data_IF_715938787957
#
_entry.id   IF_715938787957
#
_cell.length_a   1.000
_cell.length_b   1.000
_cell.length_c   1.000
_cell.angle_alpha   90.00
_cell.angle_beta   90.00
_cell.angle_gamma   90.00
#
_symmetry.space_group_name_H-M   'P 1'
#
loop_
_entity.id
_entity.type
_entity.pdbx_description
1 polymer ?
#
# COMPACT_ATOMS: atom_id res chain seq x y z
N UNK A 1 -17.25 18.47 15.33
CA UNK A 1 -17.31 18.59 14.12
C UNK A 1 -16.18 19.89 13.97
N UNK A 2 -14.93 19.82 13.26
CA UNK A 2 -14.28 20.86 12.95
C UNK A 2 -15.13 21.04 11.29
N UNK A 3 -15.68 21.77 11.22
CA UNK A 3 -15.89 22.29 10.17
C UNK A 3 -15.08 23.16 8.72
N UNK A 4 -14.71 22.15 7.70
CA UNK A 4 -13.86 21.88 6.72
C UNK A 4 -14.49 23.38 5.98
N UNK A 5 -13.72 23.91 5.80
CA UNK A 5 -14.06 25.22 4.85
C UNK A 5 -14.37 24.34 3.10
N UNK A 6 -15.11 24.04 2.48
CA UNK A 6 -14.95 23.56 1.31
C UNK A 6 -14.77 24.10 0.04
N UNK A 7 -15.04 25.20 0.34
CA UNK A 7 -14.35 26.39 -1.07
C UNK A 7 -12.80 27.09 -0.89
N UNK A 8 -12.60 26.81 0.37
CA UNK A 8 -11.16 27.15 0.65
C UNK A 8 -10.22 26.21 1.26
N UNK A 9 -10.27 24.94 1.03
CA UNK A 9 -9.48 24.20 1.75
C UNK A 9 -7.99 24.76 2.14
N UNK A 10 -7.92 24.81 3.42
CA UNK A 10 -5.98 24.76 3.24
C UNK A 10 -4.99 23.50 2.85
N UNK A 11 -3.82 24.32 1.63
CA UNK A 11 -3.15 23.68 1.31
C UNK A 11 -3.28 22.09 2.29
N UNK A 12 -3.11 21.74 3.05
CA UNK A 12 -2.80 20.88 4.07
C UNK A 12 -3.67 19.64 4.08
N UNK A 13 -5.29 20.24 3.85
CA UNK A 13 -6.43 19.73 3.58
C UNK A 13 -6.45 19.03 2.21
N UNK A 14 -5.93 19.65 1.11
CA UNK A 14 -6.13 19.19 -0.44
C UNK A 14 -5.23 18.19 -0.52
N UNK A 15 -3.97 17.87 0.19
CA UNK A 15 -2.95 16.71 0.01
C UNK A 15 -3.79 15.43 0.59
N UNK A 16 -4.36 15.43 1.93
CA UNK A 16 -4.90 14.31 2.37
C UNK A 16 -6.28 13.61 1.48
N UNK A 17 -6.61 14.55 1.01
CA UNK A 17 -7.95 14.30 0.18
C UNK A 17 -7.16 13.77 -1.24
N UNK A 18 -6.35 14.63 -1.91
CA UNK A 18 -5.69 13.66 -2.83
C UNK A 18 -5.45 12.41 -3.18
N UNK A 19 -4.49 12.19 -1.48
CA UNK A 19 -3.95 10.67 -1.31
C UNK A 19 -5.27 9.48 -0.96
N UNK A 20 -6.54 10.43 -0.39
CA UNK A 20 -7.36 9.31 -0.68
C UNK A 20 -7.97 9.01 -1.56
N UNK A 21 -8.57 9.82 -2.51
CA UNK A 21 -9.11 10.05 -3.67
C UNK A 21 -8.06 9.39 -5.08
N UNK A 22 -6.79 9.40 -4.61
CA UNK A 22 -6.02 8.41 -5.44
C UNK A 22 -6.44 6.71 -5.75
N UNK A 23 -5.98 7.00 -4.01
CA UNK A 23 -6.35 5.03 -3.85
C UNK A 23 -7.43 5.16 -4.10
N UNK A 24 -8.70 5.62 -4.34
CA UNK A 24 -9.98 5.14 -4.35
C UNK A 24 -10.29 5.01 -6.22
N UNK A 25 -9.63 5.60 -6.73
CA UNK A 25 -9.47 5.92 -8.28
C UNK A 25 -9.57 4.89 -9.47
N UNK A 26 -10.23 5.22 -10.30
CA UNK A 26 -9.64 3.92 -11.53
C UNK A 26 -8.78 3.62 -12.03
N UNK A 27 -7.68 4.25 -11.73
CA UNK A 27 -6.33 4.37 -11.81
C UNK A 27 -5.32 3.67 -10.84
N UNK A 28 -6.11 3.56 -9.26
CA UNK A 28 -5.30 2.47 -8.63
C UNK A 28 -6.21 1.54 -9.13
N UNK A 29 -7.54 1.54 -9.48
CA UNK A 29 -7.92 -0.40 -9.83
C UNK A 29 -7.22 -0.29 -11.44
N UNK A 30 -7.13 0.47 -12.05
CA UNK A 30 -6.36 -0.17 -13.11
C UNK A 30 -4.57 -0.28 -12.99
N UNK A 31 -3.78 -0.16 -11.76
CA UNK A 31 -2.81 -0.69 -11.82
C UNK A 31 -2.88 -1.97 -10.96
N UNK A 32 -4.06 -1.90 -10.46
CA UNK A 32 -4.53 -3.33 -9.83
C UNK A 32 -4.50 -4.34 -10.76
N UNK A 33 -4.92 -4.71 -11.66
CA UNK A 33 -4.92 -4.98 -12.98
C UNK A 33 -3.96 -5.11 -13.63
N UNK A 34 -3.24 -4.45 -14.11
CA UNK A 34 -1.92 -4.97 -14.51
C UNK A 34 -0.60 -5.27 -13.53
N UNK A 35 -1.00 -5.33 -12.16
CA UNK A 35 -0.13 -6.20 -11.33
C UNK A 35 -0.73 -7.71 -11.36
N UNK A 36 -1.66 -7.75 -11.41
CA UNK A 36 -2.59 -9.19 -11.81
C UNK A 36 -1.95 -9.93 -12.45
N UNK A 37 -2.45 -9.18 -13.98
CA UNK A 37 -2.18 -9.28 -15.22
C UNK A 37 -0.02 -10.22 -15.33
N UNK A 38 0.52 -9.08 -15.06
CA UNK A 38 2.08 -9.69 -14.71
C UNK A 38 2.02 -10.75 -13.96
N UNK A 39 1.31 -10.83 -12.79
CA UNK A 39 1.48 -11.77 -11.64
C UNK A 39 1.23 -13.71 -12.41
N UNK A 40 0.00 -13.54 -13.13
CA UNK A 40 -0.20 -14.61 -14.03
C UNK A 40 0.48 -15.12 -15.18
N UNK A 41 1.23 -14.10 -16.00
CA UNK A 41 2.15 -14.35 -16.63
C UNK A 41 3.36 -15.16 -16.17
N UNK A 42 3.33 -15.10 -14.90
CA UNK A 42 4.66 -15.31 -14.14
C UNK A 42 4.51 -16.96 -13.60
N UNK A 43 3.41 -17.31 -13.61
CA UNK A 43 2.77 -18.48 -13.05
C UNK A 43 3.46 -19.68 -13.29
N UNK A 44 4.65 -19.84 -13.23
CA UNK A 44 5.44 -21.50 -13.74
C UNK A 44 6.01 -21.64 -12.25
N UNK A 45 6.42 -20.50 -11.45
CA UNK A 45 7.50 -20.84 -10.23
C UNK A 45 7.19 -20.11 -9.35
N UNK A 46 5.76 -19.58 -8.27
CA UNK A 46 6.54 -18.93 -7.23
C UNK A 46 6.59 -19.09 -6.35
N UNK A 47 7.42 -18.83 -5.59
CA UNK A 47 8.29 -19.49 -4.26
C UNK A 47 7.48 -19.65 -3.51
N UNK A 48 7.31 -20.91 -2.16
CA UNK A 48 6.20 -21.19 -1.31
C UNK A 48 6.69 -20.21 -0.53
N UNK A 49 5.22 -19.31 0.36
CA UNK A 49 5.23 -18.58 1.21
C UNK A 49 6.21 -19.06 2.32
N UNK A 50 6.79 -18.08 3.02
CA UNK A 50 7.77 -18.23 3.78
C UNK A 50 8.39 -16.47 4.50
N UNK A 51 7.86 -16.48 5.76
CA UNK A 51 8.07 -15.87 6.42
C UNK A 51 9.08 -15.22 7.31
N UNK A 52 10.49 -15.80 6.98
CA UNK A 52 11.51 -15.48 7.44
C UNK A 52 11.77 -13.81 7.37
N UNK A 53 12.80 -13.45 7.98
CA UNK A 53 13.79 -11.95 7.95
C UNK A 53 14.55 -12.17 6.40
N UNK A 54 15.65 -13.11 6.62
CA UNK A 54 16.83 -13.90 5.13
C UNK A 54 15.60 -13.67 4.19
N UNK A 55 14.65 -14.51 3.83
CA UNK A 55 14.23 -14.49 2.82
C UNK A 55 13.20 -13.15 2.23
N UNK A 56 12.75 -12.06 3.12
CA UNK A 56 12.17 -11.06 2.76
C UNK A 56 13.83 -9.74 2.53
N UNK A 57 14.74 -9.89 2.95
CA UNK A 57 16.20 -9.39 2.54
C UNK A 57 16.35 -9.79 0.87
N UNK A 58 16.15 -11.34 0.90
CA UNK A 58 16.53 -11.53 -0.44
C UNK A 58 15.59 -10.87 -1.77
N UNK A 59 14.47 -10.85 -0.52
CA UNK A 59 13.00 -10.49 -2.34
C UNK A 59 13.65 -8.81 -2.35
N UNK A 60 14.09 -7.88 -1.14
CA UNK A 60 14.61 -6.64 -1.30
C UNK A 60 16.21 -6.87 -2.35
N UNK A 61 16.76 -7.61 -3.03
CA UNK A 61 17.76 -8.17 -3.99
C UNK A 61 17.69 -7.87 -5.50
N UNK A 62 15.86 -8.34 -5.81
CA UNK A 62 15.56 -7.95 -6.66
C UNK A 62 15.27 -6.70 -7.41
N UNK A 63 16.68 -6.52 -8.31
CA UNK A 63 16.88 -5.06 -9.02
C UNK A 63 15.62 -4.71 -9.02
N UNK A 64 15.03 -3.28 -9.46
CA UNK A 64 13.93 -2.16 -9.68
C UNK A 64 14.22 -2.91 -11.05
N UNK A 65 13.04 -3.60 -11.66
CA UNK A 65 12.49 -3.53 -13.04
C UNK A 65 11.76 -2.49 -12.85
N UNK A 66 11.42 -2.07 -14.19
CA UNK A 66 10.70 -1.16 -14.97
C UNK A 66 9.04 -1.77 -14.72
N UNK A 67 8.66 -3.15 -14.54
CA UNK A 67 7.51 -3.85 -14.33
C UNK A 67 6.97 -3.07 -13.16
N UNK A 68 5.25 -3.25 -13.24
CA UNK A 68 4.81 -2.33 -12.08
C UNK A 68 4.88 -3.58 -10.91
N UNK A 69 4.87 -5.08 -11.76
CA UNK A 69 5.30 -6.04 -10.01
C UNK A 69 6.07 -6.15 -9.53
N UNK A 70 7.21 -6.21 -10.06
CA UNK A 70 8.48 -5.86 -9.48
C UNK A 70 8.42 -4.76 -8.61
N UNK A 71 8.37 -3.58 -8.71
CA UNK A 71 8.02 -2.37 -7.67
C UNK A 71 7.08 -2.68 -6.74
N UNK A 72 6.25 -3.77 -7.06
CA UNK A 72 5.22 -3.84 -5.68
C UNK A 72 6.28 -4.86 -5.30
N UNK A 73 6.55 -5.74 -5.62
CA UNK A 73 7.54 -7.13 -4.83
C UNK A 73 8.23 -6.45 -4.05
N UNK A 74 9.07 -5.24 -4.42
CA UNK A 74 9.61 -4.64 -3.10
C UNK A 74 9.19 -3.76 -2.28
N UNK A 75 7.94 -3.09 -2.58
CA UNK A 75 6.75 -2.44 -1.62
C UNK A 75 6.44 -3.39 -0.37
N UNK A 76 6.10 -4.27 -0.93
CA UNK A 76 5.85 -5.71 -0.06
C UNK A 76 6.37 -6.57 0.79
N UNK A 77 7.45 -6.87 0.20
CA UNK A 77 9.09 -7.13 1.23
C UNK A 77 9.17 -6.20 2.06
N UNK A 78 9.21 -4.81 1.82
CA UNK A 78 10.02 -3.44 3.05
C UNK A 78 8.51 -3.59 4.01
N UNK A 79 7.26 -4.07 3.69
CA UNK A 79 6.14 -4.47 4.83
C UNK A 79 6.23 -5.83 5.50
N UNK A 80 6.27 -6.52 4.58
CA UNK A 80 6.52 -8.02 5.12
C UNK A 80 7.98 -7.98 6.40
N UNK A 81 9.25 -7.46 5.63
CA UNK A 81 10.23 -7.49 6.53
C UNK A 81 9.88 -6.56 8.17
N UNK A 82 9.35 -5.04 7.86
CA UNK A 82 9.05 -4.89 8.55
C UNK A 82 8.12 -5.36 10.04
N UNK A 83 7.29 -6.36 9.54
CA UNK A 83 6.31 -6.96 10.03
C UNK A 83 7.53 -8.11 10.94
N UNK A 84 7.89 -9.18 10.38
CA UNK A 84 8.35 -9.84 10.98
C UNK A 84 9.72 -9.42 11.88
N UNK A 85 10.58 -8.47 11.23
CA UNK A 85 11.33 -7.79 12.14
C UNK A 85 10.48 -7.03 13.90
N UNK A 86 10.09 -6.58 13.49
CA UNK A 86 9.29 -5.75 14.79
C UNK A 86 8.56 -7.22 15.53
N UNK A 87 7.42 -7.97 15.18
CA UNK A 87 7.28 -9.23 16.25
C UNK A 87 8.27 -10.08 16.63
N UNK A 88 9.43 -10.54 15.75
CA UNK A 88 10.86 -10.73 16.70
C UNK A 88 11.41 -10.04 17.84
N UNK A 89 11.12 -8.68 17.54
CA UNK A 89 12.21 -8.12 18.88
C UNK A 89 10.18 -7.52 19.60
N UNK A 90 9.58 -7.91 19.43
CA UNK A 90 8.10 -7.53 20.70
C UNK A 90 8.65 -8.79 21.12
N UNK A 91 8.61 -10.24 20.85
CA UNK A 91 8.95 -11.66 21.38
C UNK A 91 9.90 -11.12 22.22
N UNK A 92 10.83 -10.17 22.10
CA UNK A 92 12.21 -9.91 23.05
C UNK A 92 12.02 -8.97 24.14
N UNK A 93 10.60 -8.17 24.39
CA UNK A 93 10.71 -7.46 25.04
C UNK A 93 11.01 -6.18 24.44
N UNK A 94 11.72 -5.56 23.56
CA UNK A 94 11.55 -4.45 22.50
C UNK A 94 10.19 -3.58 21.86
N UNK A 95 10.18 -3.25 21.73
CA UNK A 95 9.24 -2.30 20.96
C UNK A 95 9.08 -2.42 19.76
N UNK A 96 10.53 -1.74 19.02
CA UNK A 96 10.87 -2.35 17.35
C UNK A 96 12.29 -2.88 17.28
N UNK A 97 12.94 -2.81 15.94
CA UNK A 97 13.97 -3.18 15.35
C UNK A 97 14.90 -1.82 15.50
N UNK A 98 16.07 -1.61 15.87
CA UNK A 98 17.05 -0.52 15.85
C UNK A 98 17.27 -0.88 14.17
N UNK A 99 18.07 0.50 13.82
CA UNK A 99 18.83 0.12 12.97
C UNK A 99 19.95 -0.62 12.04
N UNK A 100 20.38 -1.15 13.40
CA UNK A 100 21.57 -2.16 13.33
C UNK A 100 21.27 -3.52 13.24
N UNK A 101 20.20 -3.69 13.82
CA UNK A 101 19.02 -5.50 14.08
C UNK A 101 19.43 -5.97 12.72
N UNK A 102 19.58 -5.68 12.07
CA UNK A 102 19.74 -6.29 10.10
C UNK A 102 21.18 -5.96 9.79
N UNK A 103 22.10 -5.29 9.90
CA UNK A 103 22.92 -4.60 9.01
C UNK A 103 23.85 -6.26 8.98
N UNK A 104 24.08 -7.39 9.46
CA UNK A 104 24.74 -8.24 9.61
C UNK A 104 24.22 -9.12 8.64
N UNK A 105 23.34 -9.58 8.69
CA UNK A 105 21.92 -10.24 7.63
C UNK A 105 21.84 -9.45 6.36
N UNK A 106 21.71 -8.22 6.11
CA UNK A 106 21.74 -7.40 5.06
C UNK A 106 23.48 -7.48 4.80
N UNK A 107 24.14 -7.32 5.10
CA UNK A 107 25.73 -7.86 4.50
C UNK A 107 25.88 -8.88 3.93
N UNK A 108 25.31 -10.24 4.72
CA UNK A 108 25.36 -11.09 4.36
C UNK A 108 25.04 -11.36 2.41
N UNK A 109 23.82 -10.75 2.46
CA UNK A 109 22.91 -11.30 1.39
C UNK A 109 23.00 -9.38 0.23
N UNK A 110 24.25 -8.82 0.40
CA UNK A 110 24.50 -8.13 -0.33
C UNK A 110 23.57 -6.66 -0.82
N UNK A 111 22.67 -6.87 0.20
CA UNK A 111 21.38 -5.69 0.32
C UNK A 111 21.90 -4.34 0.70
N UNK A 112 22.33 -2.97 0.11
CA UNK A 112 22.27 -2.00 1.23
C UNK A 112 21.14 -1.16 1.64
N UNK A 113 20.82 -0.19 2.25
CA UNK A 113 19.89 0.36 2.57
C UNK A 113 19.05 -0.05 3.46
N UNK A 114 19.26 -0.90 4.50
CA UNK A 114 18.33 -2.06 5.15
C UNK A 114 17.24 -1.61 5.82
N UNK A 115 17.99 -0.53 6.55
CA UNK A 115 17.19 0.83 7.64
C UNK A 115 16.47 1.19 6.63
N UNK A 116 16.56 1.72 5.66
CA UNK A 116 15.72 2.66 4.53
C UNK A 116 14.09 1.76 4.33
N UNK A 117 14.51 0.74 3.29
CA UNK A 117 13.34 -0.08 3.37
C UNK A 117 12.79 -1.09 5.02
N UNK A 118 13.65 -0.86 5.76
CA UNK A 118 12.57 -1.10 7.29
C UNK A 118 11.56 0.13 7.60
N UNK A 119 12.33 1.43 7.03
CA UNK A 119 11.88 2.25 7.43
C UNK A 119 10.74 2.18 6.19
N UNK A 120 10.60 2.36 5.15
CA UNK A 120 9.69 2.23 4.36
C UNK A 120 8.45 1.42 5.01
N UNK A 121 8.82 0.37 4.92
CA UNK A 121 7.82 -0.70 5.38
C UNK A 121 6.96 -0.14 6.22
N UNK A 122 7.36 0.43 7.20
CA UNK A 122 6.57 0.84 8.51
C UNK A 122 5.71 1.87 8.08
N UNK A 123 6.29 2.66 7.39
CA UNK A 123 5.54 3.77 7.08
C UNK A 123 4.21 3.02 5.87
N UNK A 124 4.16 2.41 5.14
CA UNK A 124 3.08 1.49 4.58
C UNK A 124 2.19 1.21 5.50
N UNK A 125 3.07 0.19 6.50
CA UNK A 125 1.96 -0.46 7.83
C UNK A 125 0.98 0.87 8.51
N UNK A 126 1.88 1.90 8.62
CA UNK A 126 0.69 3.12 9.00
C UNK A 126 -0.05 3.37 8.02
N UNK A 127 -0.03 4.29 6.52
CA UNK A 127 -0.03 4.54 6.08
C UNK A 127 -1.94 3.62 5.45
N UNK A 128 -1.65 2.18 5.44
CA UNK A 128 -2.39 1.04 4.84
C UNK A 128 -3.43 1.10 6.65
N UNK A 129 -3.19 1.61 7.63
CA UNK A 129 -3.71 1.12 9.06
C UNK A 129 -4.18 -0.37 8.65
N UNK A 130 -5.40 -0.47 9.62
CA UNK A 130 -6.01 -2.09 9.94
C UNK A 130 -6.49 -2.64 8.09
N UNK A 131 -6.01 -1.56 6.86
CA UNK A 131 -6.63 -2.15 5.73
C UNK A 131 -5.84 -2.76 4.88
N UNK A 132 -5.07 -3.82 4.85
CA UNK A 132 -3.78 -4.56 4.41
C UNK A 132 -3.81 -4.61 3.02
N UNK A 133 -5.14 -4.65 2.51
CA UNK A 133 -5.38 -4.79 1.16
C UNK A 133 -5.26 -3.29 0.31
N UNK A 134 -5.02 -2.22 0.56
CA UNK A 134 -5.00 -1.36 0.35
C UNK A 134 -3.46 -0.75 -0.27
N UNK A 135 -2.71 -1.83 0.39
CA UNK A 135 -1.27 -1.68 -0.29
C UNK A 135 -0.72 -1.74 -1.99
N UNK A 136 -1.24 -2.51 -2.72
CA UNK A 136 -1.03 -3.04 -4.14
C UNK A 136 -2.52 -1.37 -4.67
N UNK A 137 -3.23 -0.98 -4.16
CA UNK A 137 -3.77 0.67 -4.69
C UNK A 137 -2.99 1.81 -4.44
N UNK A 138 -2.26 1.89 -3.29
CA UNK A 138 -1.46 3.23 -3.53
C UNK A 138 -0.40 3.15 -4.47
N UNK A 139 -0.53 4.35 -5.28
CA UNK A 139 0.31 4.35 -6.89
C UNK A 139 1.60 4.24 -7.29
N UNK A 140 2.17 3.58 -7.95
CA UNK A 140 3.37 3.28 -8.32
C UNK A 140 3.86 3.92 -9.14
N UNK A 141 5.25 4.18 -9.88
CA UNK A 141 5.52 5.06 -11.27
C UNK A 141 5.17 4.22 -11.66
N UNK A 142 4.75 4.51 -13.18
CA UNK A 142 4.20 6.30 -13.49
C UNK A 142 2.74 6.66 -13.07
N UNK A 143 2.35 5.48 -12.85
CA UNK A 143 0.87 5.74 -12.36
C UNK A 143 0.49 7.26 -11.50
N UNK A 144 1.32 7.31 -10.35
CA UNK A 144 1.75 8.13 -8.76
C UNK A 144 1.42 9.67 -9.62
N UNK A 145 1.98 9.86 -11.17
CA UNK A 145 1.77 10.92 -11.35
C UNK A 145 0.52 11.89 -12.08
N UNK A 146 -0.70 10.83 -12.39
CA UNK A 146 -1.75 11.33 -12.56
C UNK A 146 -2.52 11.94 -11.48
N UNK A 147 -1.75 12.18 -10.45
CA UNK A 147 -2.84 12.50 -8.75
C UNK A 147 -1.29 13.17 -8.71
N UNK A 148 -0.07 13.85 -8.68
CA UNK A 148 1.05 14.09 -8.81
C UNK A 148 1.29 13.60 -7.10
N UNK A 149 0.85 12.40 -6.57
CA UNK A 149 1.07 11.79 -5.55
C UNK A 149 2.78 10.75 -5.13
N UNK A 150 3.47 11.60 -4.30
CA UNK A 150 4.61 11.10 -4.69
C UNK A 150 5.60 10.23 -3.16
N UNK A 151 6.68 9.62 -3.06
CA UNK A 151 6.89 8.72 -1.95
C UNK A 151 7.17 9.97 -0.85
N UNK A 152 7.79 11.33 -0.90
CA UNK A 152 7.57 12.39 0.19
C UNK A 152 6.62 12.57 0.72
N UNK A 153 5.56 12.70 -0.40
CA UNK A 153 4.31 12.95 -0.10
C UNK A 153 3.29 12.23 1.28
N UNK A 154 3.64 11.31 0.80
CA UNK A 154 3.66 9.45 1.93
C UNK A 154 4.14 9.54 2.78
N UNK A 155 5.47 10.19 3.10
CA UNK A 155 5.96 9.91 4.44
C UNK A 155 5.40 11.34 4.98
N UNK A 156 5.39 12.28 4.98
CA UNK A 156 4.70 13.51 4.93
C UNK A 156 3.91 13.00 6.01
N UNK A 157 2.90 12.04 5.08
CA UNK A 157 1.63 11.66 6.36
C UNK A 157 1.56 11.28 7.43
N UNK A 158 3.01 10.92 7.50
CA UNK A 158 2.83 9.81 8.57
C UNK A 158 3.74 9.87 9.36
N UNK A 159 4.25 11.30 9.63
CA UNK A 159 5.58 12.05 10.38
C UNK A 159 5.30 12.14 12.14
N UNK A 160 5.81 12.26 13.02
CA UNK A 160 4.64 12.02 13.84
C UNK A 160 4.53 13.18 14.65
N UNK A 161 4.21 14.52 13.76
CA UNK A 161 3.69 15.71 13.88
C UNK A 161 2.10 15.83 13.29
N UNK A 162 1.98 14.34 12.62
CA UNK A 162 0.73 14.81 11.50
C UNK A 162 -0.54 13.32 11.37
N UNK A 163 -0.40 13.42 12.92
CA UNK A 163 -1.57 12.53 13.69
C UNK A 163 -2.59 12.73 12.82
N UNK A 164 -3.23 13.80 12.89
CA UNK A 164 -4.44 14.44 12.66
C UNK A 164 -4.76 14.38 11.31
N UNK A 165 -3.92 14.37 10.34
CA UNK A 165 -3.60 14.25 8.94
C UNK A 165 -3.67 12.72 8.89
N UNK A 166 -3.16 11.71 9.18
CA UNK A 166 -3.08 10.46 8.87
C UNK A 166 -4.73 10.18 9.82
N UNK A 167 -5.19 10.13 10.36
CA UNK A 167 -6.83 9.95 10.91
C UNK A 167 -7.82 10.37 9.99
N UNK A 168 -7.28 11.82 9.33
CA UNK A 168 -8.19 12.21 8.84
C UNK A 168 -8.62 11.19 7.35
N UNK A 169 -6.83 11.21 6.54
CA UNK A 169 -6.87 10.31 5.51
C UNK A 169 -7.53 8.81 5.73
N UNK A 170 -7.85 8.12 7.24
CA UNK A 170 -8.07 6.79 7.21
C UNK A 170 -9.59 7.30 7.18
N UNK A 171 -10.21 8.29 8.00
CA UNK A 171 -11.59 8.64 7.83
C UNK A 171 -12.15 8.63 6.68
N UNK A 172 -11.74 9.15 5.64
CA UNK A 172 -11.90 9.45 4.17
C UNK A 172 -11.82 8.01 3.22
N UNK A 173 -11.60 7.12 3.81
CA UNK A 173 -11.04 5.83 3.80
C UNK A 173 -12.41 4.85 4.48
N UNK A 174 -13.15 5.16 4.73
CA UNK A 174 -14.15 4.21 6.09
C UNK A 174 -15.60 4.72 5.48
N UNK A 175 -15.39 3.63 3.92
CA UNK A 175 -16.54 3.65 3.33
C UNK A 175 -16.54 2.38 2.64
N UNK A 176 -18.00 2.36 1.91
CA UNK A 176 -18.08 0.84 1.53
C UNK A 176 -17.32 0.69 -0.12
N UNK A 177 -17.05 1.82 -0.40
CA UNK A 177 -15.70 1.42 -1.82
C UNK A 177 -14.65 1.26 -1.23
N UNK A 178 -13.98 1.56 -0.61
CA UNK A 178 -12.86 1.63 0.31
C UNK A 178 -12.56 0.01 0.78
N UNK A 179 -13.75 -0.69 1.57
CA UNK A 179 -13.83 -1.92 2.08
C UNK A 179 -13.69 -3.11 0.63
N UNK A 180 -14.40 -3.03 -0.64
CA UNK A 180 -14.47 -3.41 -2.07
C UNK A 180 -13.21 -3.49 -2.24
N UNK A 181 -12.54 -2.39 -2.26
CA UNK A 181 -11.06 -2.32 -2.85
C UNK A 181 -9.89 -2.89 -2.01
N UNK A 182 -10.36 -3.05 -0.60
CA UNK A 182 -9.02 -3.47 0.47
C UNK A 182 -10.08 -5.36 0.15
N UNK A 183 -11.30 -5.86 0.37
CA UNK A 183 -11.13 -7.16 -0.31
C UNK A 183 -10.07 -7.41 -2.07
N UNK A 184 -10.55 -6.54 -2.48
CA UNK A 184 -9.97 -6.94 -4.23
C UNK A 184 -8.22 -7.15 -3.90
N UNK A 185 -7.62 -5.97 -2.76
CA UNK A 185 -6.50 -6.32 -3.30
C UNK A 185 -6.30 -7.14 -1.83
N UNK A 186 -6.77 -7.41 -1.15
CA UNK A 186 -6.26 -8.87 -0.03
C UNK A 186 -6.15 -10.30 -0.80
N UNK A 187 -7.03 -10.14 -1.84
CA UNK A 187 -7.31 -11.06 -2.75
C UNK A 187 -5.90 -11.44 -3.58
N UNK A 188 -5.70 -10.22 -4.31
CA UNK A 188 -4.58 -9.87 -5.12
C UNK A 188 -3.00 -10.65 -4.33
N UNK A 189 -3.13 -10.08 -3.01
CA UNK A 189 -2.26 -10.04 -2.21
C UNK A 189 -2.08 -11.68 -1.81
N UNK A 190 -2.82 -12.76 -1.73
CA UNK A 190 -3.23 -14.17 -1.55
C UNK A 190 -2.88 -14.86 -2.71
N UNK A 191 -3.35 -14.65 -3.97
CA UNK A 191 -2.50 -15.09 -5.05
C UNK A 191 -1.05 -14.77 -5.30
N UNK A 192 -0.43 -13.84 -4.58
CA UNK A 192 1.23 -13.52 -4.70
C UNK A 192 1.69 -14.35 -3.86
N UNK A 193 1.12 -14.66 -2.80
CA UNK A 193 1.34 -16.26 -1.58
C UNK A 193 0.92 -17.20 -1.64
N UNK A 194 1.08 -17.82 -2.84
CA UNK A 194 0.67 -18.90 -3.59
C UNK A 194 -0.80 -19.32 -3.01
N UNK A 195 -1.17 -18.87 -2.93
CA UNK A 195 -3.14 -18.89 -2.52
C UNK A 195 -3.62 -19.34 -4.37
N UNK A 196 -4.37 -20.56 -4.10
CA UNK A 196 -5.33 -21.04 -4.94
C UNK A 196 -5.94 -20.47 -5.97
N UNK A 197 -5.57 -20.56 -7.81
CA UNK A 197 -5.99 -19.93 -8.79
C UNK A 197 -7.20 -19.89 -8.27
N UNK A 198 -8.32 -19.15 -7.89
CA UNK A 198 -9.75 -19.06 -8.22
C UNK A 198 -10.64 -17.83 -8.12
N UNK A 199 -10.42 -17.60 -9.61
CA UNK A 199 -11.81 -17.25 -10.65
C UNK A 199 -12.57 -15.94 -9.55
N UNK A 200 -12.66 -15.53 -8.19
CA UNK A 200 -12.98 -14.17 -7.86
C UNK A 200 -12.88 -12.71 -7.88
N UNK A 201 -11.68 -12.73 -8.15
CA UNK A 201 -11.12 -11.42 -8.48
C UNK A 201 -11.46 -10.64 -9.20
N UNK A 202 -11.87 -11.20 -10.63
CA UNK A 202 -12.90 -10.51 -11.49
C UNK A 202 -14.07 -10.20 -11.42
N UNK A 203 -14.64 -11.07 -10.47
CA UNK A 203 -16.34 -10.56 -9.65
C UNK A 203 -16.12 -9.36 -8.48
N UNK A 204 -15.34 -9.75 -8.40
CA UNK A 204 -14.71 -7.99 -7.03
C UNK A 204 -14.30 -7.09 -7.75
N UNK A 205 -13.57 -6.70 -8.97
CA UNK A 205 -13.43 -5.82 -10.15
C UNK A 205 -14.89 -5.19 -10.31
N UNK A 206 -15.70 -6.37 -10.89
CA UNK A 206 -16.72 -6.03 -12.02
C UNK A 206 -17.71 -5.34 -10.98
N UNK A 207 -18.17 -5.75 -9.63
CA UNK A 207 -18.73 -4.87 -8.47
C UNK A 207 -18.13 -3.80 -8.14
N UNK A 208 -16.27 -3.28 -8.46
CA UNK A 208 -16.13 -2.13 -8.48
C UNK A 208 -16.44 -0.92 -9.35
N UNK A 209 -16.17 -1.98 -11.23
CA UNK A 209 -16.68 -1.18 -12.06
C UNK A 209 -17.77 -0.67 -12.46
N UNK A 210 -19.08 -0.94 -11.12
CA UNK A 210 -20.11 -0.89 -11.45
C UNK A 210 -20.55 0.12 -10.18
N UNK A 211 -19.81 -0.08 -8.73
CA UNK A 211 -20.12 1.22 -7.72
C UNK A 211 -19.88 2.25 -8.09
N UNK A 212 -20.87 3.09 -8.07
CA UNK A 212 -20.80 5.18 -8.67
C UNK A 212 -19.45 5.60 -8.30
N UNK A 213 -18.94 5.69 -9.46
CA UNK A 213 -17.74 6.82 -9.85
C UNK A 213 -17.51 7.62 -9.04
N UNK A 214 -16.44 7.85 -7.89
CA UNK A 214 -16.46 8.65 -7.02
C UNK A 214 -16.82 10.26 -7.22
N UNK A 215 -16.30 10.42 -9.25
CA UNK A 215 -17.17 11.46 -9.23
C UNK A 215 -18.77 11.85 -9.75
N UNK A 216 -19.44 10.80 -9.14
CA UNK A 216 -20.53 10.84 -8.49
C UNK A 216 -21.14 10.57 -7.09
N UNK A 217 -20.20 10.11 -6.41
CA UNK A 217 -20.22 10.46 -4.57
C UNK A 217 -19.59 11.91 -4.40
N UNK A 218 -18.67 12.52 -5.26
CA UNK A 218 -18.37 14.26 -5.09
C UNK A 218 -19.74 14.36 -5.17
N UNK A 219 -20.80 14.23 -6.55
CA UNK A 219 -22.10 15.18 -6.95
C UNK A 219 -23.10 14.84 -6.34
N UNK A 220 -22.79 13.41 -5.60
CA UNK A 220 -24.30 13.31 -4.59
C UNK A 220 -24.33 13.80 -3.09
N UNK A 221 -22.57 13.80 -2.67
CA UNK A 221 -22.17 14.95 -1.38
C UNK A 221 -22.61 16.17 -1.59
N UNK A 222 -22.70 16.96 -2.90
CA UNK A 222 -22.44 18.26 -3.38
C UNK A 222 -24.20 18.83 -3.52
N UNK A 223 -25.31 17.52 -3.25
CA UNK A 223 -26.91 17.34 -3.60
C UNK A 223 -27.53 17.66 -2.35
N UNK A 224 -26.68 17.42 -1.42
CA UNK A 224 -27.35 17.19 0.11
C UNK A 224 -27.03 18.06 1.28
N UNK A 225 -26.54 19.15 0.08
CA UNK A 225 -25.37 20.58 1.10
C UNK A 225 -26.57 21.46 0.80
#
# INVERSE_FOLDING_TARGET
IPAVDLYHPPPLQTEVLVRAVSIRSKVAMGQLVVLTRELMQLCSNLPEPEDSIDRQILALKQRVSTSALAKFRVRLAQVCLARVVDDEKESQGRRCASHTDLESRAKRYGVHNIHYHLQQGRQWIKICGPRKGLLPLILLSPWSKTFKVTTKGWEELVQAGNHEKLEAFHKLLDDPLTQDLDAAGRTFLGILDGGQKAVEWELALSGAEQAEDLASAVKFYRKLS
#
